data_IF_082508467231
#
_entry.id   IF_082508467231
#
_cell.length_a   1.000
_cell.length_b   1.000
_cell.length_c   1.000
_cell.angle_alpha   90.00
_cell.angle_beta   90.00
_cell.angle_gamma   90.00
#
_symmetry.space_group_name_H-M   'P 1'
#
loop_
_entity.id
_entity.type
_entity.pdbx_description
1 polymer ?
#
# COMPACT_ATOMS: atom_id res chain seq x y z
N UNK A 1 18.65 -10.08 -6.87
CA UNK A 1 18.98 -10.36 -4.99
C UNK A 1 17.57 -9.48 -4.92
N UNK A 2 17.11 -9.93 -3.64
CA UNK A 2 16.12 -9.78 -3.17
C UNK A 2 16.22 -8.92 -1.69
N UNK A 3 16.77 -7.52 -1.80
CA UNK A 3 17.45 -6.88 -0.38
C UNK A 3 16.48 -7.39 1.09
N UNK A 4 15.30 -7.13 1.29
CA UNK A 4 14.63 -7.06 2.14
C UNK A 4 14.36 -8.69 2.37
N UNK A 5 14.44 -9.53 1.38
CA UNK A 5 14.04 -10.87 1.90
C UNK A 5 15.27 -11.55 2.25
N UNK A 6 16.31 -11.46 1.70
CA UNK A 6 17.85 -12.07 2.20
C UNK A 6 18.20 -11.48 3.39
N UNK A 7 17.89 -9.99 3.54
CA UNK A 7 18.30 -9.83 5.23
C UNK A 7 17.62 -10.43 5.96
N UNK A 8 16.46 -10.64 6.05
CA UNK A 8 15.34 -11.38 6.73
C UNK A 8 15.89 -12.96 6.90
N UNK A 9 16.07 -13.45 5.88
CA UNK A 9 17.01 -14.64 5.73
C UNK A 9 18.51 -15.11 6.82
N UNK A 10 19.07 -13.53 6.62
CA UNK A 10 20.69 -13.49 7.22
C UNK A 10 20.54 -13.41 9.00
N UNK A 11 19.02 -12.34 9.09
CA UNK A 11 18.87 -12.16 10.47
C UNK A 11 18.26 -13.69 11.15
N UNK A 12 17.69 -14.55 10.66
CA UNK A 12 17.23 -16.01 11.08
C UNK A 12 18.29 -16.40 11.92
N UNK A 13 19.67 -16.26 11.50
CA UNK A 13 20.97 -17.01 11.91
C UNK A 13 21.13 -16.98 13.22
N UNK A 14 21.13 -15.41 13.77
CA UNK A 14 21.54 -14.65 14.79
C UNK A 14 20.18 -15.74 16.27
N UNK A 15 21.12 -16.19 17.08
CA UNK A 15 20.49 -17.31 18.08
C UNK A 15 20.54 -16.51 19.37
N UNK A 16 21.01 -15.30 19.68
CA UNK A 16 20.92 -15.05 21.36
C UNK A 16 19.62 -13.51 20.19
N UNK A 17 18.60 -12.77 21.27
CA UNK A 17 18.51 -11.19 20.67
C UNK A 17 17.69 -10.73 21.56
N UNK A 18 18.36 -9.54 22.15
CA UNK A 18 18.49 -8.84 23.14
C UNK A 18 17.28 -7.51 23.02
N UNK A 19 16.72 -7.67 22.05
CA UNK A 19 15.38 -6.97 21.33
C UNK A 19 14.52 -7.24 21.34
N UNK A 20 13.20 -6.51 21.09
CA UNK A 20 11.66 -6.90 20.84
C UNK A 20 11.88 -7.75 19.57
N UNK A 21 10.82 -8.57 19.16
CA UNK A 21 9.86 -9.26 19.44
C UNK A 21 10.79 -10.00 21.25
N UNK A 22 9.86 -9.72 21.91
CA UNK A 22 10.22 -10.79 23.20
C UNK A 22 10.72 -12.16 23.11
N UNK A 23 9.65 -13.22 22.45
CA UNK A 23 9.65 -14.27 22.04
C UNK A 23 11.28 -14.68 21.57
N UNK A 24 12.11 -13.86 20.82
CA UNK A 24 13.73 -13.88 20.62
C UNK A 24 13.88 -14.96 19.68
N UNK A 25 12.99 -15.16 18.64
CA UNK A 25 13.04 -15.89 17.51
C UNK A 25 12.76 -17.79 17.98
N UNK A 26 12.18 -17.79 19.24
CA UNK A 26 11.73 -18.98 19.64
C UNK A 26 13.15 -19.91 19.91
N UNK A 27 13.35 -19.97 20.79
CA UNK A 27 14.13 -21.33 21.76
C UNK A 27 13.46 -21.49 23.40
N UNK A 28 12.17 -21.14 23.37
CA UNK A 28 11.55 -21.08 25.07
C UNK A 28 10.79 -22.17 24.54
N UNK A 29 11.03 -23.58 25.47
CA UNK A 29 10.32 -24.82 25.76
C UNK A 29 9.98 -25.58 24.48
N UNK A 30 10.99 -25.42 23.48
CA UNK A 30 11.15 -26.23 22.65
C UNK A 30 9.68 -26.01 21.26
N UNK A 31 8.81 -24.84 21.89
CA UNK A 31 8.05 -24.50 20.43
C UNK A 31 8.72 -23.21 19.46
N UNK A 32 9.70 -24.16 18.43
CA UNK A 32 9.45 -23.72 17.07
C UNK A 32 8.73 -24.16 15.92
N UNK A 33 7.86 -24.89 16.35
CA UNK A 33 7.06 -25.51 15.30
C UNK A 33 5.15 -25.44 15.68
N UNK A 34 4.54 -25.58 14.79
CA UNK A 34 2.77 -24.88 14.92
C UNK A 34 2.75 -23.50 14.61
N UNK A 35 2.20 -22.62 15.20
CA UNK A 35 1.20 -21.41 15.24
C UNK A 35 3.24 -20.27 15.42
N UNK A 36 4.28 -20.52 16.05
CA UNK A 36 5.67 -20.29 16.03
C UNK A 36 6.53 -20.10 15.09
N UNK A 37 6.62 -20.86 14.05
CA UNK A 37 7.20 -21.31 12.81
C UNK A 37 7.93 -20.02 12.05
N UNK A 38 6.72 -19.12 11.85
CA UNK A 38 7.49 -18.06 10.97
C UNK A 38 8.49 -16.38 12.16
N UNK A 39 8.39 -17.01 13.83
CA UNK A 39 9.32 -15.96 14.63
C UNK A 39 10.99 -16.22 14.48
N UNK A 40 11.56 -17.62 14.13
CA UNK A 40 12.37 -16.34 13.56
C UNK A 40 12.99 -15.86 12.36
N UNK A 41 11.91 -15.37 11.52
CA UNK A 41 11.94 -14.36 10.71
C UNK A 41 11.65 -12.85 11.04
N UNK A 42 10.94 -12.80 12.26
CA UNK A 42 10.32 -11.84 12.91
C UNK A 42 10.81 -10.67 13.76
N UNK A 43 11.70 -9.81 13.09
CA UNK A 43 12.54 -8.49 13.31
C UNK A 43 11.72 -7.33 13.49
N UNK A 44 12.03 -6.15 14.65
CA UNK A 44 11.84 -5.40 15.01
C UNK A 44 12.48 -4.31 14.02
N UNK A 45 12.53 -2.96 14.52
CA UNK A 45 13.34 -1.74 13.68
C UNK A 45 14.15 -1.99 14.29
N UNK A 46 16.02 -2.30 13.53
CA UNK A 46 17.24 -1.82 13.88
C UNK A 46 17.56 -1.73 12.64
N UNK A 47 19.01 -1.23 13.37
CA UNK A 47 20.45 -0.60 12.48
C UNK A 47 20.38 -1.72 10.82
N UNK A 48 20.12 -2.44 11.15
CA UNK A 48 20.17 -3.62 9.83
C UNK A 48 18.67 -4.19 9.44
N UNK A 49 17.36 -3.93 9.74
CA UNK A 49 16.23 -4.27 9.01
C UNK A 49 15.59 -2.94 8.64
N UNK A 50 16.09 -2.05 8.94
CA UNK A 50 15.21 -0.89 8.86
C UNK A 50 14.25 -0.41 9.51
N UNK A 51 13.32 0.83 9.14
CA UNK A 51 12.14 1.52 9.58
C UNK A 51 11.13 1.43 8.35
N UNK A 52 9.89 0.52 8.53
CA UNK A 52 8.70 0.56 7.40
C UNK A 52 7.98 2.22 7.12
N UNK A 53 8.70 2.74 8.09
CA UNK A 53 7.81 4.40 8.10
C UNK A 53 8.53 5.52 7.36
N UNK A 54 9.88 5.12 7.32
CA UNK A 54 10.70 5.74 6.83
C UNK A 54 12.04 5.05 6.64
N UNK A 55 11.88 4.01 5.32
CA UNK A 55 12.45 3.42 4.83
C UNK A 55 14.05 4.42 4.18
N UNK A 56 15.31 3.46 4.80
CA UNK A 56 16.76 4.13 3.87
C UNK A 56 17.39 3.22 4.31
N UNK A 57 16.95 1.67 4.15
CA UNK A 57 17.84 0.58 4.06
C UNK A 57 17.26 -0.28 3.27
N UNK A 58 17.52 -1.76 3.88
CA UNK A 58 16.84 -3.03 2.81
C UNK A 58 15.20 -2.63 2.10
N UNK A 59 14.23 -1.96 2.87
CA UNK A 59 12.85 -1.60 2.36
C UNK A 59 12.76 -0.79 1.38
N UNK A 60 14.02 0.45 1.95
CA UNK A 60 13.71 1.31 0.34
C UNK A 60 13.83 0.54 -0.81
N UNK A 61 15.55 -0.01 -0.61
CA UNK A 61 16.28 -0.84 -1.64
C UNK A 61 14.92 -1.99 -2.17
N UNK A 62 14.09 -2.13 -1.73
CA UNK A 62 13.28 -3.54 -2.25
C UNK A 62 12.29 -2.53 -2.94
N UNK A 63 11.72 -1.33 -2.05
CA UNK A 63 10.62 -0.50 -2.86
C UNK A 63 11.12 0.14 -4.33
N UNK A 64 12.46 0.35 -4.02
CA UNK A 64 13.47 0.36 -5.49
C UNK A 64 12.97 -0.18 -6.62
N UNK A 65 13.64 -1.15 -6.43
CA UNK A 65 13.59 -2.56 -6.91
C UNK A 65 11.64 -2.94 -7.55
N UNK A 66 10.93 -3.37 -6.64
CA UNK A 66 9.54 -2.81 -7.08
C UNK A 66 8.96 -2.26 -8.07
N UNK A 67 9.32 -0.72 -7.85
CA UNK A 67 9.61 0.63 -8.48
C UNK A 67 9.58 0.14 -10.21
N UNK A 68 11.19 -0.08 -9.58
CA UNK A 68 11.77 -0.93 -11.25
C UNK A 68 10.74 -1.67 -12.04
N UNK A 69 10.52 -2.75 -11.29
CA UNK A 69 9.87 -3.82 -12.02
C UNK A 69 8.42 -3.51 -12.24
N UNK A 70 7.24 -2.65 -11.80
CA UNK A 70 6.26 -2.13 -12.03
C UNK A 70 5.77 -0.77 -13.08
N UNK A 71 7.34 -0.46 -13.67
CA UNK A 71 7.41 0.67 -14.46
C UNK A 71 6.77 1.85 -13.37
N UNK A 72 6.90 2.35 -12.05
CA UNK A 72 6.47 3.17 -11.19
C UNK A 72 7.84 4.04 -10.89
N UNK A 73 7.91 5.65 -10.76
CA UNK A 73 8.22 6.26 -10.38
C UNK A 73 8.98 5.52 -8.52
N UNK A 74 8.10 5.62 -7.99
CA UNK A 74 8.11 5.41 -6.57
C UNK A 74 7.17 4.06 -6.11
N UNK A 75 7.79 2.78 -5.12
CA UNK A 75 6.81 2.11 -4.50
C UNK A 75 6.81 2.48 -3.29
N UNK A 76 5.74 2.07 -2.23
CA UNK A 76 5.87 2.37 -0.58
C UNK A 76 5.11 0.97 -0.38
N UNK A 77 5.60 -0.07 0.46
CA UNK A 77 5.58 -0.98 0.86
C UNK A 77 4.77 -0.68 2.19
N UNK A 78 3.11 -1.59 1.75
CA UNK A 78 2.60 -1.65 3.09
C UNK A 78 2.08 -3.14 3.89
N UNK A 79 2.05 -2.77 5.19
CA UNK A 79 1.81 -4.07 6.31
C UNK A 79 0.17 -4.38 6.55
N UNK A 80 0.04 -3.30 6.19
CA UNK A 80 -1.76 -3.05 6.74
C UNK A 80 -2.48 -3.84 5.95
N UNK A 81 -2.28 -4.14 4.62
CA UNK A 81 -2.83 -4.34 3.23
C UNK A 81 -3.41 -3.15 2.25
N UNK A 82 -4.67 -3.73 1.65
CA UNK A 82 -4.57 -2.45 0.71
C UNK A 82 -5.54 -1.31 1.34
N UNK A 83 -6.24 -1.46 2.62
CA UNK A 83 -7.08 -0.64 3.17
C UNK A 83 -5.59 1.08 3.73
N UNK A 84 -4.78 -0.14 4.09
CA UNK A 84 -3.54 1.21 4.59
C UNK A 84 -2.88 2.25 3.41
N UNK A 85 -2.71 1.53 2.66
CA UNK A 85 -2.70 2.24 1.27
C UNK A 85 -3.37 3.22 0.60
N UNK A 86 -5.05 2.54 0.97
CA UNK A 86 -6.21 3.58 -0.10
C UNK A 86 -6.00 4.65 1.27
N UNK A 87 -5.85 4.36 2.78
CA UNK A 87 -6.06 5.11 3.79
C UNK A 87 -4.68 6.46 3.18
N UNK A 88 -3.59 6.38 3.42
CA UNK A 88 -2.91 6.82 3.07
C UNK A 88 -2.74 7.66 1.67
N UNK A 89 -3.15 7.13 0.51
CA UNK A 89 -3.37 8.26 -0.76
C UNK A 89 -4.39 9.31 -0.21
N UNK A 90 -5.60 8.58 0.48
CA UNK A 90 -6.78 9.82 0.85
C UNK A 90 -6.49 10.71 1.61
N UNK A 91 -5.62 10.30 3.06
CA UNK A 91 -4.79 11.47 3.65
C UNK A 91 -3.76 12.23 3.17
N UNK A 92 -3.24 11.88 2.02
CA UNK A 92 -2.12 12.98 1.59
C UNK A 92 -3.03 13.80 0.78
N UNK A 93 -4.23 13.31 0.51
CA UNK A 93 -4.69 14.32 -0.60
C UNK A 93 -6.36 15.06 0.38
N UNK A 94 -6.21 15.10 1.65
CA UNK A 94 -7.32 15.31 2.25
C UNK A 94 -7.50 16.51 2.05
N UNK A 95 -7.10 17.58 1.37
CA UNK A 95 -7.54 18.71 1.81
C UNK A 95 -8.17 19.23 -0.24
N UNK A 96 -8.02 18.17 -0.58
CA UNK A 96 -8.43 18.17 -2.00
C UNK A 96 -9.85 17.93 -2.19
N UNK A 97 -10.73 18.94 -3.32
CA UNK A 97 -11.67 18.10 -4.26
C UNK A 97 -11.78 17.10 -4.41
N UNK A 98 -12.29 15.83 -4.08
CA UNK A 98 -12.45 14.30 -4.20
C UNK A 98 -13.52 13.55 -5.04
N UNK A 99 -13.76 13.43 -6.42
CA UNK A 99 -14.29 12.41 -7.28
C UNK A 99 -14.06 11.39 -7.14
N UNK A 100 -15.34 10.29 -7.18
CA UNK A 100 -15.12 8.84 -7.78
C UNK A 100 -16.05 8.38 -9.12
N UNK A 101 -15.31 7.45 -9.41
CA UNK A 101 -16.37 6.53 -10.34
C UNK A 101 -16.74 5.04 -10.29
N UNK A 102 -17.73 5.39 -10.45
CA UNK A 102 -18.27 4.05 -9.68
C UNK A 102 -18.29 3.73 -8.55
N UNK A 103 -17.96 2.75 -8.15
CA UNK A 103 -18.06 1.80 -7.17
C UNK A 103 -16.93 1.76 -6.33
N UNK A 104 -16.61 1.83 -4.96
CA UNK A 104 -15.26 1.80 -4.58
C UNK A 104 -15.14 1.03 -3.31
N UNK A 105 -14.40 0.75 -2.82
CA UNK A 105 -14.11 -0.34 -1.74
C UNK A 105 -14.33 0.23 -0.27
N UNK A 106 -15.20 -0.35 0.57
CA UNK A 106 -15.64 0.31 1.92
C UNK A 106 -14.44 1.19 2.90
N UNK A 107 -12.90 0.53 2.89
CA UNK A 107 -12.04 1.40 3.11
C UNK A 107 -12.04 2.64 2.64
N UNK A 108 -12.30 2.68 1.22
CA UNK A 108 -12.28 4.19 0.74
C UNK A 108 -13.00 5.19 1.67
N UNK A 109 -15.08 4.57 1.61
CA UNK A 109 -15.90 5.41 2.26
C UNK A 109 -15.48 5.89 4.01
N UNK A 110 -14.78 4.52 4.32
CA UNK A 110 -14.49 4.88 5.75
C UNK A 110 -13.34 5.74 5.97
N UNK A 111 -12.51 5.72 5.30
CA UNK A 111 -11.44 6.66 5.06
C UNK A 111 -11.74 8.02 4.60
N UNK A 112 -12.74 8.81 3.74
CA UNK A 112 -13.34 9.29 3.67
C UNK A 112 -13.93 10.13 4.76
N UNK A 113 -14.58 9.63 5.33
CA UNK A 113 -15.37 9.44 6.88
C UNK A 113 -14.63 10.11 7.99
N UNK A 114 -13.45 9.09 7.81
CA UNK A 114 -12.53 9.42 9.46
C UNK A 114 -11.48 10.98 8.96
N UNK A 115 -11.38 10.99 7.48
CA UNK A 115 -11.11 12.25 7.52
C UNK A 115 -11.49 13.50 6.77
N UNK A 116 -13.10 13.58 7.23
CA UNK A 116 -13.74 14.49 6.74
C UNK A 116 -13.69 14.95 5.17
N UNK A 117 -13.43 14.26 4.28
CA UNK A 117 -13.40 14.21 3.24
C UNK A 117 -14.40 14.39 2.08
N UNK A 118 -14.99 15.92 1.71
CA UNK A 118 -15.85 15.57 0.32
C UNK A 118 -15.50 14.97 -0.40
N UNK A 119 -16.47 13.93 -0.91
CA UNK A 119 -16.25 13.25 -2.24
C UNK A 119 -17.62 12.97 -2.99
N UNK A 120 -17.47 13.46 -4.03
CA UNK A 120 -18.83 13.00 -4.77
C UNK A 120 -18.42 11.61 -5.52
N UNK A 121 -19.79 11.09 -5.64
CA UNK A 121 -19.78 10.60 -6.75
C UNK A 121 -19.92 10.64 -8.01
N UNK A 122 -19.68 10.11 -9.30
CA UNK A 122 -19.61 10.33 -10.65
C UNK A 122 -20.21 9.10 -11.20
N UNK A 123 -21.13 8.73 -12.08
CA UNK A 123 -21.51 7.58 -12.71
C UNK A 123 -20.96 7.12 -14.05
N UNK A 124 -20.09 8.45 -14.78
CA UNK A 124 -19.51 8.66 -16.05
C UNK A 124 -18.96 9.61 -16.44
N UNK A 125 -17.45 9.47 -16.93
CA UNK A 125 -16.35 10.60 -16.79
C UNK A 125 -16.62 12.11 -16.83
N UNK A 126 -18.26 12.08 -17.69
CA UNK A 126 -18.73 13.32 -18.40
C UNK A 126 -19.66 14.03 -16.90
N UNK A 127 -19.62 13.31 -15.93
CA UNK A 127 -20.04 13.96 -14.45
C UNK A 127 -19.12 14.29 -13.90
N UNK A 128 -17.52 13.87 -14.05
CA UNK A 128 -16.65 14.83 -13.13
C UNK A 128 -16.38 16.04 -13.10
N UNK A 129 -16.47 16.74 -11.49
CA UNK A 129 -16.61 18.00 -11.45
C UNK A 129 -15.45 18.85 -12.21
N UNK A 130 -16.16 20.06 -12.84
CA UNK A 130 -14.72 20.79 -13.26
C UNK A 130 -13.86 21.28 -12.37
N UNK A 131 -14.39 21.06 -10.94
CA UNK A 131 -12.98 21.76 -10.01
C UNK A 131 -12.58 20.24 -9.32
N UNK A 132 -12.81 19.57 -9.37
CA UNK A 132 -12.25 17.75 -8.96
C UNK A 132 -11.10 18.39 -9.31
N UNK A 133 -9.85 18.17 -8.02
CA UNK A 133 -8.73 17.65 -8.13
C UNK A 133 -8.49 16.33 -7.48
N UNK A 134 -8.94 15.56 -7.26
CA UNK A 134 -8.84 14.29 -7.54
C UNK A 134 -9.70 13.34 -8.01
N UNK A 135 -9.61 12.01 -8.84
CA UNK A 135 -10.11 11.37 -9.39
C UNK A 135 -10.07 9.62 -8.79
N UNK A 136 -10.53 8.96 -7.85
CA UNK A 136 -10.77 7.51 -7.45
C UNK A 136 -10.98 6.95 -8.48
N UNK A 137 -10.42 5.90 -8.51
CA UNK A 137 -11.27 4.85 -9.18
C UNK A 137 -10.82 3.06 -9.19
N UNK A 138 -11.99 1.67 -8.93
CA UNK A 138 -11.60 0.85 -8.86
C UNK A 138 -11.62 0.25 -10.49
N UNK A 139 -10.12 -0.35 -9.98
CA UNK A 139 -9.98 -1.12 -11.84
C UNK A 139 -8.92 -2.28 -11.27
N UNK A 140 -9.02 -3.70 -11.17
CA UNK A 140 -10.56 -4.04 -11.98
C UNK A 140 -11.21 -4.34 -10.83
N UNK A 141 -12.65 -4.18 -10.83
CA UNK A 141 -13.45 -5.02 -9.99
C UNK A 141 -13.74 -6.21 -9.08
N UNK A 142 -14.63 -6.45 -8.53
CA UNK A 142 -14.72 -7.91 -7.61
C UNK A 142 -15.13 -8.58 -8.82
N UNK A 143 -15.37 -8.46 -9.77
CA UNK A 143 -16.19 -9.26 -10.89
C UNK A 143 -14.89 -9.55 -11.79
N UNK A 144 -13.71 -9.21 -11.64
CA UNK A 144 -12.57 -9.07 -12.79
C UNK A 144 -13.08 -8.14 -14.14
N UNK A 145 -14.00 -6.80 -14.11
CA UNK A 145 -14.39 -5.68 -15.26
C UNK A 145 -13.35 -4.79 -14.77
N UNK A 146 -12.74 -4.63 -15.84
CA UNK A 146 -11.49 -3.33 -16.09
C UNK A 146 -12.41 -2.27 -16.67
N UNK A 147 -11.79 -1.26 -16.19
CA UNK A 147 -12.46 0.29 -16.50
C UNK A 147 -11.41 0.90 -17.57
N UNK A 148 -11.33 1.51 -18.56
CA UNK A 148 -10.40 2.27 -19.25
C UNK A 148 -9.91 3.23 -18.59
N UNK A 149 -8.97 3.12 -18.23
CA UNK A 149 -7.92 3.78 -17.72
C UNK A 149 -7.16 4.41 -18.04
N UNK A 150 -7.37 4.44 -19.28
CA UNK A 150 -6.44 5.33 -20.21
C UNK A 150 -7.41 6.43 -20.77
N UNK A 151 -8.48 6.78 -20.43
CA UNK A 151 -9.54 7.51 -20.84
C UNK A 151 -9.87 8.06 -19.98
N UNK A 152 -9.79 7.49 -18.68
CA UNK A 152 -9.62 8.19 -17.55
C UNK A 152 -8.64 9.14 -16.67
N UNK A 153 -7.20 8.63 -17.19
CA UNK A 153 -6.25 9.46 -17.23
C UNK A 153 -6.44 10.49 -17.74
N UNK A 154 -6.86 10.38 -19.28
CA UNK A 154 -6.97 11.55 -20.43
C UNK A 154 -7.59 12.75 -19.33
N UNK A 155 -8.64 12.13 -19.37
CA UNK A 155 -9.80 13.55 -18.58
C UNK A 155 -9.46 14.15 -17.51
N UNK A 156 -8.78 13.33 -16.32
CA UNK A 156 -7.48 13.64 -15.28
C UNK A 156 -6.68 15.19 -15.56
N UNK A 157 -5.55 14.56 -16.85
CA UNK A 157 -4.59 15.48 -17.07
C UNK A 157 -5.30 16.87 -17.56
N UNK A 158 -6.61 16.97 -18.23
CA UNK A 158 -7.67 17.79 -19.23
C UNK A 158 -7.41 18.64 -17.89
N UNK A 159 -8.03 18.00 -16.57
CA UNK A 159 -8.15 18.98 -15.34
C UNK A 159 -7.44 19.32 -14.51
N UNK A 160 -6.34 18.66 -14.87
CA UNK A 160 -5.14 18.60 -13.95
C UNK A 160 -5.09 18.20 -12.47
N UNK A 161 -6.35 17.00 -12.80
CA UNK A 161 -6.78 16.41 -11.37
C UNK A 161 -5.77 15.14 -11.10
N UNK A 162 -5.29 14.61 -9.75
CA UNK A 162 -4.92 13.62 -9.73
C UNK A 162 -5.53 12.23 -9.92
N UNK A 163 -5.06 11.13 -10.37
CA UNK A 163 -6.02 9.94 -10.73
C UNK A 163 -5.12 9.15 -9.73
N UNK A 164 -5.95 8.40 -8.88
CA UNK A 164 -6.23 7.31 -7.77
C UNK A 164 -6.82 6.09 -8.45
N UNK A 165 -5.94 5.07 -8.60
CA UNK A 165 -6.67 3.94 -9.32
C UNK A 165 -6.12 3.07 -7.76
N UNK A 166 -7.38 2.31 -7.42
CA UNK A 166 -7.51 1.33 -6.59
C UNK A 166 -7.44 -0.25 -7.57
N UNK A 167 -6.26 -0.71 -7.13
CA UNK A 167 -5.99 -2.17 -8.40
C UNK A 167 -5.91 -3.46 -7.62
N UNK A 168 -6.78 -3.15 -6.21
CA UNK A 168 -6.41 -4.35 -5.33
C UNK A 168 -7.11 -5.66 -5.86
N UNK A 169 -7.44 -5.90 -7.22
CA UNK A 169 -7.75 -6.70 -7.61
C UNK A 169 -7.00 -7.28 -8.63
N UNK A 170 -6.27 -6.25 -8.96
CA UNK A 170 -5.43 -6.43 -10.29
C UNK A 170 -3.88 -6.89 -10.20
N UNK A 171 -3.54 -7.62 -9.13
CA UNK A 171 -2.12 -8.02 -8.90
C UNK A 171 -1.33 -8.62 -10.11
N UNK A 172 -1.71 -8.26 -11.23
CA UNK A 172 -1.42 -9.78 -11.72
C UNK A 172 -0.55 -9.17 -13.48
#
# INVERSE_FOLDING_TARGET
MTPLFDAVKEYKKIKARFHMPSHGGVKRFGRSAGLYASAPFDVTELSFSDNLSSPSGVILAAEQLAAKAYGAEHTLFFAGGATDAVQSALYALKDKKTAFLGDMHKSFHSAARLFDLAVQECASLQEIPADAEVVCVTSPDYYGRTKDIASVAAACAEKGAILVVDEAHGAH
#
